data_IF_014846950238
#
_entry.id   IF_014846950238
#
_cell.length_a   1.000
_cell.length_b   1.000
_cell.length_c   1.000
_cell.angle_alpha   90.00
_cell.angle_beta   90.00
_cell.angle_gamma   90.00
#
_symmetry.space_group_name_H-M   'P 1'
#
loop_
_entity.id
_entity.type
_entity.pdbx_description
1 polymer ?
#
# COMPACT_ATOMS: atom_id res chain seq x y z
N UNK A 1 7.92 -17.94 30.15
CA UNK A 1 7.93 -16.18 30.38
C UNK A 1 8.25 -15.35 28.91
N UNK A 2 9.02 -15.95 27.83
CA UNK A 2 9.03 -15.10 27.14
C UNK A 2 8.41 -15.70 25.66
N UNK A 3 7.31 -16.68 26.11
CA UNK A 3 6.49 -17.06 25.04
C UNK A 3 5.75 -16.24 23.77
N UNK A 4 4.94 -15.26 24.51
CA UNK A 4 4.57 -14.61 23.53
C UNK A 4 5.70 -14.08 22.52
N UNK A 5 6.55 -12.98 23.24
CA UNK A 5 7.73 -12.46 22.41
C UNK A 5 8.19 -13.66 21.52
N UNK A 6 8.51 -14.88 21.59
CA UNK A 6 8.92 -15.92 20.89
C UNK A 6 8.35 -16.21 20.04
N UNK A 7 7.21 -16.62 20.23
CA UNK A 7 6.07 -16.62 19.38
C UNK A 7 5.98 -15.69 17.92
N UNK A 8 5.60 -14.18 18.60
CA UNK A 8 6.26 -13.20 17.95
C UNK A 8 6.98 -13.07 16.89
N UNK A 9 8.35 -13.51 17.31
CA UNK A 9 9.17 -13.51 16.56
C UNK A 9 9.40 -14.82 15.55
N UNK A 10 9.02 -15.68 15.50
CA UNK A 10 8.38 -17.10 14.67
C UNK A 10 7.73 -16.13 14.03
N UNK A 11 6.17 -15.76 14.19
CA UNK A 11 5.35 -15.21 13.29
C UNK A 11 5.71 -14.10 12.25
N UNK A 12 7.05 -13.44 12.80
CA UNK A 12 7.59 -12.40 11.87
C UNK A 12 8.47 -12.97 11.06
N UNK A 13 9.20 -14.38 10.95
CA UNK A 13 9.97 -15.05 10.68
C UNK A 13 9.30 -15.61 9.31
N UNK A 14 8.41 -16.41 9.64
CA UNK A 14 7.35 -16.74 8.93
C UNK A 14 6.43 -16.07 7.67
N UNK A 15 6.17 -14.75 8.02
CA UNK A 15 5.39 -13.97 7.92
C UNK A 15 6.33 -13.38 6.55
N UNK A 16 8.11 -13.18 6.82
CA UNK A 16 8.76 -12.25 6.29
C UNK A 16 8.90 -13.53 4.97
N UNK A 17 9.12 -14.43 4.93
CA UNK A 17 9.44 -15.32 3.62
C UNK A 17 8.05 -16.02 3.42
N UNK A 18 6.51 -15.77 3.54
CA UNK A 18 5.80 -16.34 2.68
C UNK A 18 5.95 -15.23 1.46
N UNK A 19 5.03 -16.41 0.84
CA UNK A 19 5.09 -16.38 -0.92
C UNK A 19 4.50 -14.46 -1.18
N UNK A 20 2.93 -14.19 -0.43
CA UNK A 20 2.00 -12.92 -0.11
C UNK A 20 3.18 -11.85 0.35
N UNK A 21 3.96 -12.08 1.09
CA UNK A 21 4.71 -10.89 1.62
C UNK A 21 5.78 -10.42 1.05
N UNK A 22 6.47 -11.72 0.70
CA UNK A 22 7.70 -11.07 -0.60
C UNK A 22 6.80 -10.51 -2.06
N UNK A 23 6.26 -10.90 -2.57
CA UNK A 23 5.30 -10.42 -3.75
C UNK A 23 4.84 -8.90 -3.18
N UNK A 24 4.30 -8.61 -2.33
CA UNK A 24 3.67 -7.00 -1.70
C UNK A 24 5.56 -6.05 -1.63
N UNK A 25 6.30 -7.27 -0.67
CA UNK A 25 7.48 -6.31 -0.65
C UNK A 25 7.86 -5.93 -1.70
N UNK A 26 7.95 -6.74 -3.15
CA UNK A 26 8.42 -6.56 -3.98
C UNK A 26 7.62 -5.18 -5.06
N UNK A 27 6.05 -5.24 -4.68
CA UNK A 27 5.56 -4.63 -6.05
C UNK A 27 5.70 -3.24 -5.20
N UNK A 28 5.68 -3.05 -3.86
CA UNK A 28 6.00 -1.70 -2.40
C UNK A 28 7.20 -1.11 -3.20
N UNK A 29 8.23 -1.77 -3.05
CA UNK A 29 9.52 -1.42 -3.75
C UNK A 29 9.33 -0.70 -5.39
N UNK A 30 8.63 -1.49 -6.01
CA UNK A 30 8.51 -0.80 -7.56
C UNK A 30 7.63 0.60 -7.28
N UNK A 31 6.66 0.39 -6.58
CA UNK A 31 5.43 1.86 -6.35
C UNK A 31 6.34 2.88 -5.80
N UNK A 32 6.84 2.73 -4.48
CA UNK A 32 7.88 3.76 -3.88
C UNK A 32 8.87 3.93 -4.86
N UNK A 33 9.61 3.18 -5.57
CA UNK A 33 10.54 3.91 -6.49
C UNK A 33 10.49 4.35 -7.59
N UNK A 34 8.69 4.64 -8.29
CA UNK A 34 8.06 4.88 -9.61
C UNK A 34 8.53 6.46 -9.61
N UNK A 35 8.78 7.25 -10.07
CA UNK A 35 9.20 8.05 -10.50
C UNK A 35 8.01 8.91 -11.27
N UNK A 36 7.56 8.30 -12.18
CA UNK A 36 5.84 8.71 -12.66
C UNK A 36 4.73 8.64 -11.77
N UNK A 37 4.86 7.84 -10.98
CA UNK A 37 4.01 7.96 -10.05
C UNK A 37 4.07 9.15 -8.42
N UNK A 38 5.16 9.06 -8.56
CA UNK A 38 5.68 10.16 -7.47
C UNK A 38 5.23 11.68 -7.75
N UNK A 39 5.41 11.83 -9.53
CA UNK A 39 5.14 12.81 -10.34
C UNK A 39 3.93 13.29 -10.21
N UNK A 40 2.92 12.02 -10.40
CA UNK A 40 1.56 12.27 -10.74
C UNK A 40 1.07 12.97 -8.87
N UNK A 41 1.83 12.19 -7.81
CA UNK A 41 1.46 12.58 -6.50
C UNK A 41 1.79 13.82 -6.53
N UNK A 42 2.90 14.51 -6.41
CA UNK A 42 3.31 15.82 -6.34
C UNK A 42 2.11 16.70 -7.56
N UNK A 43 1.89 16.22 -7.94
CA UNK A 43 0.91 17.03 -9.23
C UNK A 43 -0.50 17.24 -8.57
N UNK A 44 -0.91 15.96 -7.85
CA UNK A 44 -2.22 16.48 -6.95
C UNK A 44 -2.37 16.69 -6.05
N UNK A 45 -1.15 16.79 -5.40
CA UNK A 45 -0.37 17.52 -4.03
C UNK A 45 -0.42 19.11 -4.25
N UNK A 46 -0.45 19.79 -5.39
CA UNK A 46 0.05 20.59 -5.38
C UNK A 46 -1.48 21.07 -5.85
N UNK A 47 -2.50 20.75 -6.68
CA UNK A 47 -3.80 21.51 -7.41
C UNK A 47 -4.29 20.92 -5.71
N UNK A 48 -4.55 20.16 -4.71
CA UNK A 48 -4.78 19.86 -3.89
C UNK A 48 -4.82 21.35 -2.79
N UNK A 49 -3.45 22.32 -3.06
CA UNK A 49 -3.62 23.36 -1.81
C UNK A 49 -3.76 24.58 -2.71
N UNK A 50 -4.20 24.34 -3.92
CA UNK A 50 -4.42 25.21 -4.40
C UNK A 50 -6.16 25.90 -4.16
N UNK A 51 -6.37 27.49 -4.79
CA UNK A 51 -7.86 27.65 -4.13
C UNK A 51 -8.84 26.43 -5.20
N UNK A 52 -9.81 25.96 -4.98
CA UNK A 52 -10.77 25.23 -5.91
C UNK A 52 -11.69 25.80 -6.52
N UNK A 53 -11.60 26.19 -7.66
CA UNK A 53 -11.94 26.31 -8.90
C UNK A 53 -12.41 25.54 -9.77
N UNK A 54 -13.70 25.02 -10.41
CA UNK A 54 -14.05 24.51 -11.21
C UNK A 54 -12.74 23.85 -11.80
N UNK A 55 -11.93 24.63 -13.07
CA UNK A 55 -10.76 23.97 -13.56
C UNK A 55 -9.75 23.45 -12.84
N UNK A 56 -9.51 23.58 -11.70
CA UNK A 56 -8.49 23.40 -10.89
C UNK A 56 -8.66 21.72 -10.30
N UNK A 57 -10.32 21.95 -10.05
CA UNK A 57 -11.16 20.89 -9.66
C UNK A 57 -10.91 19.90 -10.20
N UNK A 58 -11.41 20.19 -11.81
CA UNK A 58 -10.93 19.17 -12.79
C UNK A 58 -9.23 18.16 -13.72
N UNK A 59 -8.71 19.30 -13.61
CA UNK A 59 -7.51 18.86 -13.23
C UNK A 59 -6.73 17.67 -11.99
N UNK A 60 -6.98 18.23 -10.82
CA UNK A 60 -7.20 16.99 -9.65
C UNK A 60 -7.74 15.90 -10.55
N UNK A 61 -8.78 16.06 -10.42
CA UNK A 61 -9.86 14.86 -10.54
C UNK A 61 -9.29 13.75 -11.88
N UNK A 62 -8.73 14.57 -12.76
CA UNK A 62 -8.09 13.55 -13.68
C UNK A 62 -6.79 13.18 -13.44
N UNK A 63 -6.01 13.39 -12.72
CA UNK A 63 -4.98 12.85 -11.76
C UNK A 63 -4.70 12.26 -11.32
N UNK A 64 -6.04 12.11 -10.38
CA UNK A 64 -6.62 11.47 -9.62
C UNK A 64 -6.95 9.95 -10.27
N UNK A 65 -7.45 10.03 -11.28
CA UNK A 65 -7.64 9.05 -12.09
C UNK A 65 -6.97 8.43 -12.62
N UNK A 66 -5.74 8.77 -13.56
CA UNK A 66 -4.68 8.93 -13.87
C UNK A 66 -4.42 7.86 -13.06
N UNK A 67 -4.16 8.17 -11.99
CA UNK A 67 -2.86 7.52 -10.85
C UNK A 67 -4.23 6.11 -10.30
N UNK A 68 -5.35 6.64 -10.05
CA UNK A 68 -5.64 5.25 -9.99
C UNK A 68 -6.08 4.61 -10.34
N UNK A 69 -5.40 4.52 -12.12
CA UNK A 69 -5.99 3.42 -12.81
C UNK A 69 -4.75 2.54 -12.77
N UNK A 70 -3.36 3.13 -12.61
CA UNK A 70 -2.48 2.78 -12.68
C UNK A 70 -2.15 1.46 -12.84
N UNK A 71 -1.72 0.07 -13.27
CA UNK A 71 -1.80 -0.96 -12.96
C UNK A 71 -1.00 -1.10 -11.82
N UNK A 72 0.08 -0.67 -11.76
CA UNK A 72 0.75 -0.68 -10.40
C UNK A 72 0.56 -0.11 -8.94
N UNK A 73 -0.31 0.74 -9.01
CA UNK A 73 -1.20 1.54 -8.15
C UNK A 73 -2.18 0.59 -7.79
N UNK A 74 -2.85 -0.62 -8.71
CA UNK A 74 -4.07 -0.99 -8.24
C UNK A 74 -3.33 -2.38 -7.92
N UNK A 75 -2.37 -2.78 -7.97
CA UNK A 75 -1.67 -4.04 -7.84
C UNK A 75 -1.13 -3.47 -6.34
N UNK A 76 -0.60 -2.89 -5.85
CA UNK A 76 -0.33 -2.66 -4.93
C UNK A 76 -1.52 -2.54 -3.49
N UNK A 77 -2.49 -1.40 -4.24
CA UNK A 77 -3.15 -1.90 -3.43
C UNK A 77 -3.82 -3.00 -3.00
N UNK A 78 -4.51 -3.68 -3.71
CA UNK A 78 -4.72 -5.18 -3.84
C UNK A 78 -4.00 -6.15 -2.65
N UNK A 79 -2.53 -5.52 -3.16
CA UNK A 79 -1.78 -7.20 -2.78
C UNK A 79 -1.68 -6.38 -0.92
N UNK A 80 -1.14 -5.01 -0.82
CA UNK A 80 -1.86 -4.51 0.68
C UNK A 80 -2.96 -5.00 1.47
N UNK A 81 -4.15 -5.27 0.82
CA UNK A 81 -5.42 -5.46 1.47
C UNK A 81 -5.22 -6.98 1.83
N UNK A 82 -5.19 -7.94 1.09
CA UNK A 82 -4.51 -9.27 1.11
C UNK A 82 -3.76 -9.04 1.91
N UNK A 83 -2.33 -8.61 2.70
CA UNK A 83 -1.84 -8.74 3.29
C UNK A 83 -2.44 -8.38 4.83
N UNK A 84 -3.01 -7.05 4.68
CA UNK A 84 -4.05 -6.82 5.96
C UNK A 84 -4.69 -7.85 6.34
N UNK A 85 -5.42 -8.86 5.65
CA UNK A 85 -6.67 -9.61 6.10
C UNK A 85 -5.67 -10.66 5.97
N UNK A 86 -4.32 -11.12 5.94
CA UNK A 86 -3.95 -12.15 6.19
C UNK A 86 -3.22 -11.92 7.37
N UNK A 87 -2.46 -11.00 8.26
CA UNK A 87 -2.01 -10.74 9.56
C UNK A 87 -3.08 -10.83 10.17
N UNK A 88 -4.64 -9.94 9.65
CA UNK A 88 -5.94 -10.41 10.76
C UNK A 88 -6.18 -11.89 11.13
N UNK A 89 -6.18 -12.71 9.84
CA UNK A 89 -6.52 -14.14 10.23
C UNK A 89 -5.46 -14.67 11.25
N UNK A 90 -4.17 -14.33 11.15
CA UNK A 90 -3.07 -14.84 11.98
C UNK A 90 -3.37 -14.07 13.92
N UNK A 91 -3.56 -13.03 13.52
CA UNK A 91 -4.44 -12.55 15.26
C UNK A 91 -5.43 -12.98 15.70
N UNK A 92 -6.21 -13.52 14.77
CA UNK A 92 -7.52 -13.83 15.25
C UNK A 92 -7.56 -15.61 15.83
N UNK A 93 -6.64 -16.04 14.82
CA UNK A 93 -6.14 -17.91 15.11
C UNK A 93 -5.26 -17.69 16.57
N UNK A 94 -4.52 -17.31 16.63
CA UNK A 94 -3.45 -16.53 18.09
C UNK A 94 -4.55 -16.39 19.52
N UNK A 95 -5.38 -15.21 19.09
CA UNK A 95 -6.14 -14.91 20.03
C UNK A 95 -7.62 -15.99 19.92
N UNK A 96 -7.71 -17.11 19.56
CA UNK A 96 -8.70 -18.19 20.08
C UNK A 96 -8.15 -18.93 20.96
#
# INVERSE_FOLDING_TARGET
MNDSLSIAKKINEELKNHPLIVEFKSVENDFLNSEYLKQLKNEMNFYKKCTMDDETRKKYLNLKKTYDSDPLVCNYLRLKEEVEEFKQEIIDYILK
#
